data_IF_541578171909
#
_entry.id   IF_541578171909
#
_cell.length_a   1.000
_cell.length_b   1.000
_cell.length_c   1.000
_cell.angle_alpha   90.00
_cell.angle_beta   90.00
_cell.angle_gamma   90.00
#
_symmetry.space_group_name_H-M   'P 1'
#
loop_
_entity.id
_entity.type
_entity.pdbx_description
1 polymer ?
#
# COMPACT_ATOMS: atom_id res chain seq x y z
N UNK A 1 -32.27 0.24 -13.45
CA UNK A 1 -31.27 1.29 -12.77
C UNK A 1 -31.09 1.20 -11.08
N UNK A 2 -29.19 1.44 -10.93
CA UNK A 2 -29.28 0.98 -9.07
C UNK A 2 -30.15 2.19 -8.43
N UNK A 3 -30.69 1.95 -7.59
CA UNK A 3 -30.97 2.73 -6.52
C UNK A 3 -30.16 3.27 -5.60
N UNK A 4 -30.89 4.38 -5.49
CA UNK A 4 -29.52 4.90 -4.03
C UNK A 4 -28.97 4.39 -2.86
N UNK A 5 -29.99 3.76 -2.64
CA UNK A 5 -29.44 2.31 -1.54
C UNK A 5 -28.42 1.15 -2.08
N UNK A 6 -28.78 0.89 -3.04
CA UNK A 6 -27.70 -0.06 -4.02
C UNK A 6 -26.48 0.96 -3.98
N UNK A 7 -26.72 1.91 -4.22
CA UNK A 7 -25.02 2.44 -4.80
C UNK A 7 -24.46 2.96 -3.51
N UNK A 8 -25.41 3.04 -2.79
CA UNK A 8 -24.73 3.31 -0.95
C UNK A 8 -23.62 2.21 -0.39
N UNK A 9 -24.77 1.24 -0.47
CA UNK A 9 -24.19 -0.06 -0.22
C UNK A 9 -23.03 -0.60 -1.17
N UNK A 10 -22.81 -0.44 -2.20
CA UNK A 10 -21.31 -0.41 -3.21
C UNK A 10 -20.61 0.25 -2.62
N UNK A 11 -20.69 1.51 -2.46
CA UNK A 11 -19.67 2.13 -2.01
C UNK A 11 -18.82 1.93 -0.73
N UNK A 12 -19.85 1.74 0.16
CA UNK A 12 -19.44 0.82 1.27
C UNK A 12 -18.50 -0.69 1.35
N UNK A 13 -18.89 -1.33 0.54
CA UNK A 13 -18.42 -2.40 0.14
C UNK A 13 -17.15 -2.18 -0.61
N UNK A 14 -16.78 -0.99 -1.19
CA UNK A 14 -15.63 -1.17 -2.10
C UNK A 14 -14.70 -0.29 -0.86
N UNK A 15 -15.03 0.57 0.06
CA UNK A 15 -14.44 1.89 0.69
C UNK A 15 -13.72 0.16 1.70
N UNK A 16 -14.78 -0.96 2.30
CA UNK A 16 -14.29 -1.65 3.37
C UNK A 16 -13.04 -2.72 2.60
N UNK A 17 -13.31 -3.04 1.28
CA UNK A 17 -12.34 -3.72 0.41
C UNK A 17 -10.89 -3.15 0.61
N UNK A 18 -10.43 -1.70 0.40
CA UNK A 18 -10.12 -0.40 -0.25
C UNK A 18 -8.85 -0.90 0.87
N UNK A 19 -9.78 -0.82 2.33
CA UNK A 19 -9.01 -0.61 3.74
C UNK A 19 -8.13 -2.01 4.14
N UNK A 20 -9.11 -2.85 3.71
CA UNK A 20 -8.58 -3.91 3.54
C UNK A 20 -6.88 -4.51 2.83
N UNK A 21 -7.24 -3.64 1.69
CA UNK A 21 -6.12 -3.46 1.12
C UNK A 21 -4.83 -2.71 1.46
N UNK A 22 -5.38 -1.49 2.27
CA UNK A 22 -4.03 -0.68 2.85
C UNK A 22 -4.16 -1.47 3.71
N UNK A 23 -4.52 -2.48 4.67
CA UNK A 23 -3.97 -3.34 5.82
C UNK A 23 -2.89 -3.92 4.98
N UNK A 24 -3.21 -4.56 4.40
CA UNK A 24 -1.86 -6.10 3.99
C UNK A 24 -0.86 -5.26 2.83
N UNK A 25 -1.08 -3.92 2.66
CA UNK A 25 -0.55 -3.39 2.20
C UNK A 25 1.07 -3.06 3.12
N UNK A 26 0.60 -2.18 4.13
CA UNK A 26 1.33 -1.67 5.09
C UNK A 26 1.75 -3.31 5.71
N UNK A 27 1.43 -4.66 6.01
CA UNK A 27 2.25 -5.60 6.15
C UNK A 27 2.99 -6.25 5.81
N UNK A 28 2.80 -6.03 4.07
CA UNK A 28 4.06 -6.06 3.27
C UNK A 28 5.21 -5.26 3.24
N UNK A 29 4.94 -3.52 3.66
CA UNK A 29 6.04 -2.78 3.91
C UNK A 29 6.41 -3.13 4.87
N UNK A 30 6.25 -3.96 6.32
CA UNK A 30 6.87 -4.14 7.36
C UNK A 30 7.50 -5.47 7.09
N UNK A 31 7.17 -6.16 6.52
CA UNK A 31 8.13 -7.07 6.30
C UNK A 31 9.27 -7.07 5.10
N UNK A 32 9.46 -6.07 4.11
CA UNK A 32 10.28 -5.80 3.18
C UNK A 32 11.45 -4.64 4.03
N UNK A 33 10.78 -3.57 4.64
CA UNK A 33 11.34 -3.12 5.95
C UNK A 33 12.55 -4.10 7.00
N UNK A 34 12.08 -5.32 7.05
CA UNK A 34 12.67 -6.29 7.76
C UNK A 34 13.86 -6.83 6.99
N UNK A 35 13.02 -7.38 5.30
CA UNK A 35 14.17 -7.64 4.54
C UNK A 35 15.30 -6.19 4.37
N UNK A 36 15.02 -5.47 4.29
CA UNK A 36 16.14 -4.62 4.22
C UNK A 36 17.10 -4.50 4.97
N UNK A 37 16.68 -4.29 6.53
CA UNK A 37 17.38 -4.03 7.46
C UNK A 37 18.31 -5.54 7.71
N UNK A 38 17.95 -6.61 7.22
CA UNK A 38 18.97 -7.80 7.70
C UNK A 38 19.55 -7.74 6.34
N UNK A 39 19.41 -7.58 4.93
CA UNK A 39 20.26 -7.04 3.95
C UNK A 39 21.32 -6.44 4.02
N UNK A 40 20.98 -4.95 4.75
CA UNK A 40 22.00 -3.74 5.43
C UNK A 40 23.11 -4.63 6.68
N UNK A 41 22.48 -5.22 6.99
CA UNK A 41 23.22 -5.57 8.52
C UNK A 41 23.93 -6.66 7.87
N UNK A 42 23.66 -7.71 6.97
CA UNK A 42 25.07 -8.63 5.80
C UNK A 42 25.57 -8.12 4.88
N UNK A 43 25.92 -6.32 4.26
CA UNK A 43 26.50 -5.99 3.83
C UNK A 43 27.53 -5.17 4.65
N UNK A 44 27.30 -4.69 6.29
CA UNK A 44 28.20 -4.71 6.98
C UNK A 44 29.71 -4.87 7.12
N UNK A 45 30.58 -3.79 6.66
CA UNK A 45 32.00 -4.30 5.66
C UNK A 45 32.03 -5.47 4.78
N UNK A 46 31.25 -5.80 3.95
CA UNK A 46 31.90 -6.16 2.67
C UNK A 46 30.90 -5.48 1.27
N UNK A 47 30.27 -4.61 1.56
CA UNK A 47 29.58 -3.67 0.82
C UNK A 47 29.37 -4.43 -0.82
N UNK A 48 28.97 -5.99 -0.70
CA UNK A 48 28.58 -6.51 -1.69
C UNK A 48 27.60 -6.18 -2.62
N UNK A 49 28.43 -6.29 -3.98
CA UNK A 49 27.28 -5.19 -4.98
C UNK A 49 25.89 -5.77 -5.26
N UNK A 50 25.69 -6.73 -5.26
CA UNK A 50 24.67 -7.62 -4.95
C UNK A 50 23.45 -7.78 -4.13
N UNK A 51 24.51 -7.43 -2.85
CA UNK A 51 23.65 -7.30 -1.67
C UNK A 51 22.92 -6.04 -1.79
N UNK A 52 24.34 -4.93 -2.11
CA UNK A 52 23.29 -3.45 -2.10
C UNK A 52 22.55 -3.37 -3.52
N UNK A 53 22.03 -3.86 -4.68
CA UNK A 53 21.17 -4.08 -5.85
C UNK A 53 19.63 -5.04 -5.06
N UNK A 54 20.30 -5.73 -4.40
CA UNK A 54 18.88 -6.37 -3.55
C UNK A 54 18.39 -4.98 -2.75
N UNK A 55 19.22 -4.03 -1.75
CA UNK A 55 18.31 -3.38 -0.91
C UNK A 55 17.92 -2.39 -2.10
N UNK A 56 18.67 -2.17 -3.36
CA UNK A 56 18.33 -0.48 -3.89
C UNK A 56 16.43 -1.21 -4.72
N UNK A 57 16.69 -2.59 -4.71
CA UNK A 57 15.26 -3.48 -5.76
C UNK A 57 14.05 -2.88 -4.64
N UNK A 58 14.31 -3.91 -3.29
CA UNK A 58 13.29 -3.44 -1.89
C UNK A 58 12.80 -2.33 -1.59
N UNK A 59 14.21 -1.32 -1.71
CA UNK A 59 13.39 0.38 -1.35
C UNK A 59 12.57 0.86 -2.42
N UNK A 60 13.13 0.47 -3.68
CA UNK A 60 12.25 0.86 -4.91
C UNK A 60 10.61 0.31 -4.76
N UNK A 61 10.76 -0.91 -4.50
CA UNK A 61 9.15 -1.71 -4.24
C UNK A 61 8.40 -0.90 -3.26
N UNK A 62 8.93 -0.61 -1.90
CA UNK A 62 8.90 0.24 -1.20
C UNK A 62 8.33 1.51 -1.15
N UNK A 63 8.43 1.98 -2.39
CA UNK A 63 8.51 3.96 -2.25
C UNK A 63 7.16 3.33 -3.58
N UNK A 64 6.76 2.22 -4.35
CA UNK A 64 6.24 2.23 -5.29
C UNK A 64 4.31 1.76 -4.18
N UNK A 65 4.80 1.09 -3.31
CA UNK A 65 3.94 0.25 -2.45
C UNK A 65 3.07 2.01 -1.53
N UNK A 66 4.23 2.46 -1.38
CA UNK A 66 3.87 3.97 -0.13
C UNK A 66 2.78 4.46 -1.63
N UNK A 67 3.08 4.68 -2.75
CA UNK A 67 2.44 5.64 -3.99
C UNK A 67 1.30 4.91 -4.30
N UNK A 68 1.07 3.67 -4.11
CA UNK A 68 -0.22 2.65 -4.39
C UNK A 68 -1.35 3.24 -3.11
N UNK A 69 -0.49 3.00 -1.68
CA UNK A 69 -1.15 3.08 -0.95
C UNK A 69 -1.64 4.42 -0.96
N UNK A 70 -1.45 5.92 -1.47
CA UNK A 70 -1.95 6.95 -1.52
C UNK A 70 -2.95 6.57 -2.39
N UNK A 71 -3.24 6.28 -3.43
CA UNK A 71 -3.95 6.24 -4.43
C UNK A 71 -5.37 5.43 -3.84
N UNK A 72 -5.02 4.44 -3.28
CA UNK A 72 -6.14 3.85 -2.54
C UNK A 72 -6.61 5.01 -1.49
N UNK A 73 -5.98 5.63 -0.58
CA UNK A 73 -6.40 6.61 0.10
C UNK A 73 -6.94 7.72 -0.37
N UNK A 74 -6.71 8.33 -1.47
CA UNK A 74 -7.31 8.78 -2.60
C UNK A 74 -8.62 8.61 -3.25
N UNK A 75 -8.85 7.35 -3.26
CA UNK A 75 -10.07 6.84 -3.97
C UNK A 75 -11.20 6.69 -2.84
N UNK A 76 -10.82 6.48 -1.40
CA UNK A 76 -11.40 6.20 -0.76
C UNK A 76 -12.28 7.18 -0.45
N UNK A 77 -11.60 8.53 -0.59
CA UNK A 77 -11.61 10.25 0.20
C UNK A 77 -12.94 10.52 -0.75
N UNK A 78 -12.95 10.19 -2.05
CA UNK A 78 -13.01 10.30 -3.53
C UNK A 78 -14.92 9.64 -3.53
N UNK A 79 -14.76 8.15 -2.67
CA UNK A 79 -16.17 7.79 -2.60
C UNK A 79 -17.26 7.99 -1.16
N UNK A 80 -15.87 8.48 -0.28
CA UNK A 80 -16.87 9.61 0.62
C UNK A 80 -17.45 10.82 0.76
N UNK A 81 -16.58 11.83 -0.46
CA UNK A 81 -16.87 13.02 -0.71
C UNK A 81 -18.75 12.38 -1.23
N UNK A 82 -18.74 11.92 -2.21
CA UNK A 82 -19.76 11.12 -3.42
C UNK A 82 -20.94 10.81 -2.15
N UNK A 83 -20.66 10.01 -1.24
CA UNK A 83 -21.79 9.36 -0.24
C UNK A 83 -22.13 10.59 0.51
N UNK A 84 -21.47 11.40 0.92
CA UNK A 84 -21.78 12.62 1.95
C UNK A 84 -23.16 13.62 1.16
N UNK A 85 -22.73 13.53 -0.26
CA UNK A 85 -23.58 14.64 -1.15
C UNK A 85 -25.02 13.67 -1.81
N UNK A 86 -25.36 12.10 -1.65
CA UNK A 86 -25.99 11.21 -1.91
C UNK A 86 -26.94 11.59 -0.48
#
# INVERSE_FOLDING_TARGET
MATIGDIKAGLAHGKSEADKALAQLAGVNAQVDRAIAVLQALAAGTQQPAVMGAIGKLSAAKQKFGEGAGLIQAAIAQTEKYNAVL
#
